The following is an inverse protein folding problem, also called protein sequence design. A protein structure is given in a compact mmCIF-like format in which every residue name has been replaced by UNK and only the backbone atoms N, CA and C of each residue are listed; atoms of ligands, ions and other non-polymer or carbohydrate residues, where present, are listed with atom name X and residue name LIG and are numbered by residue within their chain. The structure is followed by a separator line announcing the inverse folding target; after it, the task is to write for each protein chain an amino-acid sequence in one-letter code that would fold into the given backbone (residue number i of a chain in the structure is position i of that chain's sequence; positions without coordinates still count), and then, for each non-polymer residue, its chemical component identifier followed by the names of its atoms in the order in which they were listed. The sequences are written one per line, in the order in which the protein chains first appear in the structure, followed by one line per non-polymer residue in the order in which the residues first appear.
data_IF_360001467380
#
_entry.id   IF_360001467380
#
_cell.length_a   1.000
_cell.length_b   1.000
_cell.length_c   1.000
_cell.angle_alpha   90.00
_cell.angle_beta   90.00
_cell.angle_gamma   90.00
#
_symmetry.space_group_name_H-M   'P 1'
#
loop_
_entity.id
_entity.type
_entity.pdbx_description
1 polymer ?
#
# COMPACT_ATOMS: atom_id res chain seq x y z
N UNK A 1 -9.99 28.72 1.05
CA UNK A 1 -9.61 27.60 0.90
C UNK A 1 -7.93 27.55 0.51
N UNK A 2 -7.10 26.67 1.91
CA UNK A 2 -5.84 26.99 1.66
C UNK A 2 -5.27 25.77 0.80
N UNK A 3 -4.87 26.32 -0.62
CA UNK A 3 -4.30 25.19 -1.48
C UNK A 3 -3.05 24.74 -1.10
N UNK A 4 -2.95 23.52 -0.47
CA UNK A 4 -1.79 22.63 -0.52
C UNK A 4 -1.13 22.29 -1.12
N UNK A 5 0.22 22.72 -2.39
CA UNK A 5 0.69 22.98 -2.98
C UNK A 5 0.90 20.79 -3.20
N UNK A 6 0.49 20.07 -4.67
CA UNK A 6 0.76 18.60 -4.97
C UNK A 6 1.75 18.04 -4.32
N UNK A 7 3.01 18.51 -3.98
CA UNK A 7 4.02 18.42 -3.81
C UNK A 7 3.79 17.58 -1.95
N UNK A 8 3.30 18.70 -1.20
CA UNK A 8 3.27 18.43 0.28
C UNK A 8 2.06 17.37 0.26
N UNK A 9 1.26 17.23 -0.59
CA UNK A 9 0.62 16.11 -0.08
C UNK A 9 1.07 14.52 -0.53
N UNK A 10 1.83 14.83 -1.38
CA UNK A 10 2.60 13.40 -1.44
C UNK A 10 4.05 13.23 -0.22
N UNK A 11 4.39 13.93 0.24
CA UNK A 11 5.72 13.80 1.20
C UNK A 11 4.63 12.84 2.23
N UNK A 12 5.70 11.82 2.60
CA UNK A 12 5.35 10.60 3.81
C UNK A 12 5.99 11.62 4.79
N UNK A 13 5.24 11.60 5.74
CA UNK A 13 5.61 12.70 7.03
C UNK A 13 5.68 11.51 8.39
N UNK A 14 6.46 11.09 9.25
CA UNK A 14 6.25 10.24 10.23
C UNK A 14 5.57 11.48 11.27
N UNK A 15 4.53 10.51 12.40
CA UNK A 15 4.12 10.83 13.15
C UNK A 15 4.88 11.35 14.27
N UNK A 16 4.46 12.62 14.90
CA UNK A 16 5.42 13.07 16.29
C UNK A 16 4.64 12.03 17.30
N UNK A 17 3.97 11.54 17.23
CA UNK A 17 3.16 10.54 18.18
C UNK A 17 2.80 9.07 18.08
N UNK A 18 4.26 8.44 18.52
CA UNK A 18 4.38 6.91 18.50
C UNK A 18 2.53 5.97 18.96
N UNK A 19 2.29 6.96 19.20
CA UNK A 19 0.75 5.55 20.15
C UNK A 19 -0.20 5.55 19.31
N UNK A 20 -0.14 6.36 17.77
CA UNK A 20 -0.90 6.26 17.17
C UNK A 20 -0.65 5.11 15.65
N UNK A 21 -1.24 5.05 14.68
CA UNK A 21 -0.98 3.82 13.45
C UNK A 21 -0.54 4.89 12.14
N UNK A 22 -0.99 6.05 12.12
CA UNK A 22 -0.72 6.71 11.09
C UNK A 22 0.55 7.41 11.12
N UNK A 23 1.38 7.44 10.16
CA UNK A 23 2.86 8.22 10.68
C UNK A 23 3.90 7.27 10.77
N UNK A 24 3.27 6.24 11.49
CA UNK A 24 4.38 4.94 12.23
C UNK A 24 4.72 4.01 11.42
N UNK A 25 6.21 3.74 12.45
CA UNK A 25 6.71 2.65 11.10
C UNK A 25 5.85 0.92 11.55
N UNK A 26 5.57 0.79 10.25
CA UNK A 26 4.80 -0.57 10.39
C UNK A 26 5.46 -1.65 11.45
N UNK A 27 6.69 -1.61 11.56
CA UNK A 27 7.29 -2.23 12.69
C UNK A 27 7.03 -1.99 14.18
N UNK A 28 6.33 -1.02 14.24
CA UNK A 28 5.85 -0.25 15.58
C UNK A 28 4.55 -1.16 16.28
N UNK A 29 3.88 -1.18 15.03
CA UNK A 29 2.48 -1.14 15.25
C UNK A 29 2.23 -2.62 15.51
N UNK A 30 2.63 -3.40 13.91
CA UNK A 30 3.00 -5.04 14.42
C UNK A 30 3.14 -5.55 15.82
N UNK A 31 4.09 -4.25 16.05
CA UNK A 31 5.30 -5.10 17.27
C UNK A 31 4.33 -5.29 18.48
N UNK A 32 3.35 -3.78 19.02
CA UNK A 32 2.28 -3.26 19.48
C UNK A 32 1.00 -3.92 19.81
N UNK A 33 0.50 -4.05 18.76
CA UNK A 33 -0.57 -5.21 18.57
C UNK A 33 -0.12 -6.67 18.46
N UNK A 34 1.18 -6.74 18.70
CA UNK A 34 0.99 -8.47 18.59
C UNK A 34 0.71 -9.21 17.50
N UNK A 35 0.70 -8.44 16.57
CA UNK A 35 0.45 -9.05 15.19
C UNK A 35 1.18 -9.09 14.21
N UNK A 36 1.09 -10.20 13.00
CA UNK A 36 2.05 -9.63 11.53
C UNK A 36 1.51 -8.67 10.91
N UNK A 37 0.28 -8.38 10.88
CA UNK A 37 -0.32 -7.54 9.77
C UNK A 37 -0.90 -6.71 10.41
N UNK A 38 -1.18 -5.13 10.37
CA UNK A 38 -1.64 -4.15 10.95
C UNK A 38 -3.45 -4.12 11.61
N UNK A 39 -3.97 -3.75 12.34
CA UNK A 39 -5.41 -4.00 12.52
C UNK A 39 -6.08 -3.76 11.76
N UNK A 40 -5.75 -1.98 11.47
CA UNK A 40 -6.28 -1.20 10.72
C UNK A 40 -6.04 -1.69 8.91
N UNK A 41 -5.10 -2.66 8.13
CA UNK A 41 -5.56 -3.46 7.12
C UNK A 41 -6.01 -4.39 7.39
N UNK A 42 -5.97 -4.94 8.31
CA UNK A 42 -7.02 -6.70 8.66
C UNK A 42 -8.33 -5.93 8.20
N UNK A 43 -8.93 -4.62 8.97
CA UNK A 43 -10.36 -4.79 9.32
C UNK A 43 -10.58 -3.86 7.81
N UNK A 44 -9.94 -2.81 7.40
CA UNK A 44 -10.22 -2.49 6.32
C UNK A 44 -10.64 -3.64 4.89
N UNK A 45 -9.77 -4.40 4.68
CA UNK A 45 -9.69 -5.68 3.78
C UNK A 45 -10.79 -6.44 4.08
N UNK A 46 -11.54 -6.91 5.40
CA UNK A 46 -12.32 -7.70 5.89
C UNK A 46 -13.71 -7.19 6.29
N UNK A 47 -13.81 -5.69 6.14
CA UNK A 47 -15.27 -5.35 5.62
C UNK A 47 -15.21 -5.05 4.35
N UNK A 48 -13.99 -4.52 3.23
CA UNK A 48 -14.15 -4.66 1.67
C UNK A 48 -14.60 -5.84 1.39
N UNK A 49 -14.26 -6.58 1.93
CA UNK A 49 -14.90 -8.48 1.42
C UNK A 49 -16.17 -8.37 1.36
N UNK A 50 -16.26 -7.87 2.95
CA UNK A 50 -17.75 -8.12 3.44
C UNK A 50 -18.71 -7.61 2.40
N UNK A 51 -18.49 -6.50 1.92
CA UNK A 51 -19.67 -5.62 1.13
C UNK A 51 -19.19 -4.81 -0.05
N UNK A 52 -17.65 -4.77 -0.25
CA UNK A 52 -17.27 -3.92 -1.63
C UNK A 52 -16.73 -4.45 -2.65
N UNK A 53 -16.93 -6.04 -2.83
CA UNK A 53 -16.55 -6.98 -3.68
C UNK A 53 -16.86 -6.72 -5.23
N UNK A 54 -18.72 -6.24 -4.85
CA UNK A 54 -19.02 -5.57 -6.09
C UNK A 54 -19.34 -4.37 -6.41
N UNK A 55 -18.82 -3.18 -5.39
CA UNK A 55 -18.61 -2.21 -5.69
C UNK A 55 -18.05 -1.29 -7.13
N UNK A 56 -18.82 -0.72 -8.01
CA UNK A 56 -17.89 -0.37 -9.17
C UNK A 56 -16.82 0.43 -9.12
N UNK A 57 -15.92 -0.21 -9.06
CA UNK A 57 -14.47 0.99 -9.64
C UNK A 57 -14.45 0.89 -7.67
N UNK A 58 -14.36 -0.05 -6.75
CA UNK A 58 -13.69 0.06 -5.66
C UNK A 58 -12.17 0.38 -5.88
N UNK A 59 -11.43 0.73 -4.61
CA UNK A 59 -10.27 1.52 -4.55
C UNK A 59 -10.07 2.77 -6.00
N UNK A 60 -10.48 2.68 -6.64
CA UNK A 60 -10.50 3.79 -7.77
C UNK A 60 -11.56 4.87 -7.58
N UNK A 61 -12.61 4.63 -7.15
CA UNK A 61 -13.81 5.52 -6.59
C UNK A 61 -13.22 6.58 -4.78
N UNK A 62 -13.22 7.36 -5.49
CA UNK A 62 -12.76 8.21 -3.71
C UNK A 62 -13.91 8.20 -2.69
N UNK A 63 -13.90 7.62 -1.73
CA UNK A 63 -14.87 8.00 -0.34
C UNK A 63 -14.93 9.20 -0.37
N UNK A 64 -15.79 9.59 0.74
CA UNK A 64 -16.09 11.29 1.42
C UNK A 64 -14.88 10.96 1.88
N UNK A 65 -14.39 12.69 2.08
CA UNK A 65 -12.93 13.25 2.65
C UNK A 65 -13.12 12.84 4.66
N UNK A 66 -14.20 13.18 5.11
CA UNK A 66 -14.69 13.25 5.96
C UNK A 66 -14.77 12.21 6.62
N UNK A 67 -15.57 11.38 5.72
CA UNK A 67 -15.59 9.53 6.59
C UNK A 67 -13.92 9.45 6.49
N UNK A 68 -13.43 9.30 6.02
CA UNK A 68 -11.95 9.22 5.55
C UNK A 68 -10.86 9.49 6.88
N UNK A 69 -11.53 10.55 6.88
CA UNK A 69 -10.56 11.38 8.24
C UNK A 69 -11.05 10.96 10.00
N UNK A 70 -12.28 10.67 9.71
CA UNK A 70 -13.07 10.04 11.12
C UNK A 70 -12.92 8.94 11.50
N UNK A 71 -12.59 8.12 10.18
CA UNK A 71 -11.83 7.27 10.34
C UNK A 71 -10.33 6.49 10.69
N UNK A 72 -9.29 7.19 9.98
CA UNK A 72 -8.58 7.87 10.27
C UNK A 72 -8.09 8.07 11.68
N UNK A 73 -8.73 9.20 12.12
CA UNK A 73 -8.58 9.34 13.87
C UNK A 73 -9.26 8.63 14.71
N UNK A 74 -9.98 7.63 14.21
CA UNK A 74 -10.89 6.64 15.10
C UNK A 74 -9.64 5.48 15.21
N UNK A 75 -9.04 5.15 13.81
CA UNK A 75 -7.59 4.06 13.87
C UNK A 75 -6.48 4.32 15.12
N UNK A 76 -6.27 5.89 14.78
CA UNK A 76 -5.09 6.48 15.47
C UNK A 76 -5.64 6.51 17.07
N UNK A 77 -6.47 6.70 17.78
CA UNK A 77 -6.68 6.73 18.97
C UNK A 77 -6.76 5.07 19.02
N UNK A 78 -6.76 4.28 18.28
CA UNK A 78 -7.41 3.06 18.92
C UNK A 78 -8.25 2.54 19.09
N UNK A 79 -9.63 3.39 18.94
CA UNK A 79 -10.84 3.38 18.82
C UNK A 79 -11.36 1.80 18.98
N UNK A 80 -12.25 1.20 19.92
CA UNK A 80 -13.08 -0.37 19.85
C UNK A 80 -13.70 -0.60 19.13
N UNK A 81 -14.47 0.88 19.07
CA UNK A 81 -15.53 0.80 18.13
C UNK A 81 -15.66 1.11 16.77
N UNK A 82 -13.96 1.14 16.00
CA UNK A 82 -14.17 1.15 14.71
C UNK A 82 -14.40 0.49 13.80
N UNK A 83 -15.22 -0.98 14.26
CA UNK A 83 -15.76 -2.07 13.15
C UNK A 83 -16.82 -1.39 13.18
N UNK A 84 -17.55 -0.70 14.34
CA UNK A 84 -19.14 -0.43 14.63
C UNK A 84 -19.42 0.63 13.18
N UNK A 85 -18.61 1.93 13.40
CA UNK A 85 -18.21 2.62 12.60
C UNK A 85 -18.26 2.50 11.27
N UNK A 86 -17.46 1.94 10.97
CA UNK A 86 -16.88 1.14 9.52
C UNK A 86 -18.11 0.66 8.76
N UNK A 87 -18.62 0.17 9.61
CA UNK A 87 -20.31 -0.38 8.91
C UNK A 87 -21.26 0.25 8.79
N UNK A 88 -21.11 1.60 9.35
CA UNK A 88 -22.47 2.59 8.73
C UNK A 88 -21.65 3.25 7.89
N UNK A 89 -20.63 3.40 7.46
CA UNK A 89 -20.08 4.26 6.41
C UNK A 89 -20.26 4.06 5.46
N UNK A 90 -19.81 4.48 4.08
CA UNK A 90 -19.29 4.12 2.29
C UNK A 90 -18.26 3.55 2.54
N UNK A 91 -18.49 2.42 1.75
CA UNK A 91 -17.46 1.41 1.48
C UNK A 91 -15.82 2.05 0.84
N UNK A 92 -16.12 2.86 -0.33
CA UNK A 92 -14.97 3.61 -0.79
C UNK A 92 -14.58 4.46 0.26
N UNK A 93 -15.11 4.83 1.59
CA UNK A 93 -14.27 5.78 2.34
C UNK A 93 -13.26 4.76 3.09
N UNK A 94 -13.70 3.75 3.47
CA UNK A 94 -12.96 2.42 4.33
C UNK A 94 -11.49 2.31 2.95
N UNK A 95 -12.39 1.79 1.44
CA UNK A 95 -11.45 1.82 0.99
C UNK A 95 -10.21 3.20 0.54
N UNK A 96 -10.38 3.79 0.77
CA UNK A 96 -9.76 5.52 1.17
C UNK A 96 -8.94 5.51 2.60
N UNK A 97 -9.27 5.20 3.25
CA UNK A 97 -8.86 4.84 4.62
C UNK A 97 -7.19 3.93 4.25
N UNK A 98 -7.76 2.50 3.86
CA UNK A 98 -6.70 1.32 3.93
C UNK A 98 -5.45 1.83 2.71
N UNK A 99 -6.18 2.75 1.80
CA UNK A 99 -4.86 3.81 0.98
C UNK A 99 -4.10 4.58 1.53
N UNK A 100 -5.01 5.53 2.61
CA UNK A 100 -4.46 6.39 3.11
C UNK A 100 -3.24 6.29 4.05
N UNK A 101 -3.50 5.12 4.90
CA UNK A 101 -2.58 4.42 5.49
C UNK A 101 -1.37 3.97 5.19
N UNK A 102 -1.17 3.25 3.91
CA UNK A 102 -0.09 3.14 3.05
C UNK A 102 0.65 3.89 2.95
N UNK A 103 -0.34 5.18 2.14
CA UNK A 103 0.64 6.48 1.18
C UNK A 103 1.13 6.94 3.09
N UNK A 104 0.42 7.35 4.28
CA UNK A 104 1.22 7.94 5.38
C UNK A 104 2.12 7.28 6.22
N UNK A 105 2.73 6.27 6.11
CA UNK A 105 3.55 5.00 6.48
C UNK A 105 4.94 5.94 6.06
N UNK A 106 5.89 6.51 7.14
CA UNK A 106 7.28 6.81 7.33
C UNK A 106 7.93 6.44 5.75
N UNK A 107 8.18 5.47 5.49
CA UNK A 107 8.65 4.88 4.48
C UNK A 107 7.31 4.21 3.91
N UNK A 108 7.43 3.50 2.09
CA UNK A 108 7.43 3.04 1.68
C UNK A 108 7.13 0.90 1.89
N UNK A 109 5.54 0.71 1.69
CA UNK A 109 5.70 -0.82 2.29
C UNK A 109 7.00 -1.52 1.55
N UNK A 110 7.48 -0.56 0.35
CA UNK A 110 8.25 -1.85 -0.54
C UNK A 110 9.71 -1.19 -0.23
N UNK A 111 9.87 -0.01 0.80
CA UNK A 111 10.72 0.21 1.44
C UNK A 111 11.92 1.41 0.10
N UNK A 112 12.50 2.51 1.04
CA UNK A 112 13.12 3.53 0.03
C UNK A 112 14.31 2.81 -0.19
N UNK A 113 15.29 1.85 0.67
CA UNK A 113 16.40 1.08 0.29
C UNK A 113 15.89 0.29 -0.99
N UNK A 114 15.08 -0.74 -0.74
CA UNK A 114 14.68 -1.60 -1.88
C UNK A 114 14.51 -1.27 -3.22
N UNK A 115 13.29 -0.22 -3.24
CA UNK A 115 12.97 0.45 -4.34
C UNK A 115 13.69 0.44 -5.72
N UNK A 116 14.63 0.89 -5.73
CA UNK A 116 15.79 0.97 -7.27
C UNK A 116 16.04 -0.50 -7.62
N UNK A 117 16.01 -0.99 -6.82
CA UNK A 117 16.21 -2.96 -7.65
C UNK A 117 15.00 -3.15 -7.67
N UNK A 118 14.38 -2.91 -7.24
CA UNK A 118 12.72 -3.18 -7.79
C UNK A 118 12.35 -3.09 -9.20
N UNK A 119 12.95 -1.62 -9.51
CA UNK A 119 12.59 -0.76 -10.64
C UNK A 119 13.77 -1.31 -11.97
N UNK A 120 14.73 -1.46 -11.33
CA UNK A 120 15.74 -2.80 -12.26
C UNK A 120 15.45 -3.75 -12.75
N UNK A 121 14.56 -4.32 -11.68
CA UNK A 121 14.67 -5.90 -11.55
C UNK A 121 13.30 -5.92 -12.63
N UNK A 122 12.52 -4.96 -12.29
CA UNK A 122 11.15 -5.30 -13.62
C UNK A 122 11.98 -5.02 -14.99
N UNK A 123 12.35 -4.16 -15.02
CA UNK A 123 13.33 -4.07 -16.83
C UNK A 123 13.90 -5.04 -17.10
N UNK A 124 14.26 -5.58 -16.49
CA UNK A 124 15.13 -7.13 -16.88
C UNK A 124 14.35 -7.47 -18.35
N UNK A 125 15.32 -8.15 -19.35
CA UNK A 125 14.05 -8.53 -20.55
C UNK A 125 14.07 -10.21 -20.63
N UNK A 126 15.30 -10.82 -20.19
CA UNK A 126 15.32 -12.45 -19.48
C UNK A 126 14.12 -12.69 -18.31
N UNK A 127 12.88 -13.29 -18.82
CA UNK A 127 12.10 -13.66 -17.64
C UNK A 127 12.78 -14.18 -16.50
N UNK A 128 13.51 -15.53 -16.88
CA UNK A 128 14.41 -16.35 -15.58
C UNK A 128 15.22 -15.13 -14.49
N UNK A 129 16.01 -14.58 -14.76
CA UNK A 129 16.63 -13.66 -14.44
C UNK A 129 15.61 -12.26 -13.44
N UNK A 130 14.73 -11.67 -14.54
CA UNK A 130 13.36 -11.34 -13.68
C UNK A 130 13.06 -11.95 -12.79
N UNK A 131 12.56 -13.15 -12.75
CA UNK A 131 11.82 -13.60 -11.61
C UNK A 131 12.46 -14.21 -10.79
N UNK A 132 14.08 -14.89 -10.85
CA UNK A 132 14.65 -14.60 -9.67
C UNK A 132 14.86 -13.44 -9.00
N UNK A 133 15.10 -12.36 -9.66
CA UNK A 133 15.51 -11.04 -9.19
C UNK A 133 14.03 -10.27 -8.40
N UNK A 134 12.90 -10.56 -8.62
CA UNK A 134 12.01 -9.62 -8.01
C UNK A 134 11.70 -10.53 -7.03
N UNK A 135 11.51 -11.62 -6.89
CA UNK A 135 11.88 -12.74 -5.74
C UNK A 135 12.55 -12.83 -4.89
N UNK A 136 13.80 -12.94 -4.93
CA UNK A 136 14.53 -12.08 -4.11
C UNK A 136 14.66 -11.25 -3.48
N UNK A 137 14.11 -10.13 -4.22
CA UNK A 137 14.02 -8.98 -3.65
C UNK A 137 12.44 -8.89 -2.67
N UNK A 138 11.51 -9.41 -2.78
CA UNK A 138 10.24 -9.31 -2.27
C UNK A 138 10.57 -10.26 -0.86
N UNK A 139 11.34 -11.28 -0.94
CA UNK A 139 11.85 -11.56 0.28
C UNK A 139 13.11 -11.35 1.29
N UNK A 140 13.45 -10.12 0.90
CA UNK A 140 14.40 -9.24 1.52
C UNK A 140 13.69 -8.10 2.37
N UNK A 141 12.55 -8.02 1.68
CA UNK A 141 11.68 -6.94 2.70
C UNK A 141 11.40 -7.48 3.95
N UNK A 142 11.13 -6.65 5.34
CA UNK A 142 11.33 -7.00 6.56
C UNK A 142 10.04 -7.44 6.79
N UNK A 143 9.88 -8.46 7.51
CA UNK A 143 8.90 -9.34 8.06
C UNK A 143 7.29 -8.84 7.81
N UNK A 144 7.53 -7.80 8.96
CA UNK A 144 5.89 -7.19 8.73
C UNK A 144 5.41 -6.68 7.40
N UNK A 145 6.03 -5.60 6.42
CA UNK A 145 6.19 -5.43 5.22
C UNK A 145 5.72 -6.42 4.31
N UNK A 146 6.72 -7.56 4.54
CA UNK A 146 6.31 -8.42 3.41
C UNK A 146 4.94 -9.29 3.71
N UNK A 147 4.89 -9.56 4.81
CA UNK A 147 3.21 -10.16 5.43
C UNK A 147 2.25 -9.86 5.40
N UNK A 148 2.45 -7.92 5.21
CA UNK A 148 1.53 -7.31 4.58
C UNK A 148 1.21 -7.11 3.81
N UNK A 149 2.16 -6.75 2.90
CA UNK A 149 2.25 -6.78 1.21
C UNK A 149 1.33 -7.98 0.78
N UNK A 150 1.76 -9.45 1.50
CA UNK A 150 1.13 -10.40 1.00
C UNK A 150 -0.31 -10.63 1.29
N UNK A 151 -0.72 -10.61 2.24
CA UNK A 151 -2.27 -9.96 2.89
C UNK A 151 -3.05 -9.24 1.55
N UNK A 152 -2.16 -7.62 1.54
CA UNK A 152 -2.72 -7.27 0.76
C UNK A 152 -2.71 -7.63 -0.78
N UNK A 153 -1.66 -8.45 -1.32
CA UNK A 153 -1.88 -8.65 -2.86
C UNK A 153 -2.84 -9.40 -3.04
N UNK A 154 -3.28 -10.86 -2.21
CA UNK A 154 -3.99 -11.67 -2.08
C UNK A 154 -5.80 -11.29 -2.29
N UNK A 155 -5.88 -10.17 -1.13
CA UNK A 155 -7.16 -9.49 -1.51
C UNK A 155 -7.02 -8.65 -3.06
N UNK A 156 -6.22 -8.25 -3.14
CA UNK A 156 -6.49 -7.44 -4.58
C UNK A 156 -6.68 -8.27 -5.41
N UNK A 157 -5.82 -9.56 -5.74
CA UNK A 157 -6.00 -10.53 -6.90
C UNK A 157 -8.29 -11.12 -6.52
N UNK A 158 -8.50 -11.25 -5.17
CA UNK A 158 -9.88 -11.97 -5.14
C UNK A 158 -10.66 -10.23 -5.68
N UNK A 159 -10.41 -9.10 -5.46
CA UNK A 159 -11.23 -8.05 -6.06
C UNK A 159 -11.26 -8.14 -7.58
N UNK A 160 -9.93 -8.51 -8.26
CA UNK A 160 -9.97 -8.21 -9.81
C UNK A 160 -10.35 -9.83 -10.04
N UNK A 161 -10.83 -10.43 -9.52
CA UNK A 161 -11.78 -12.28 -9.65
C UNK A 161 -13.09 -11.79 -10.37
N UNK A 162 -13.30 -10.09 -9.38
CA UNK A 162 -14.82 -9.81 -9.57
C UNK A 162 -14.64 -8.76 -10.59
N UNK A 163 -13.93 -8.80 -11.61
CA UNK A 163 -13.63 -7.67 -12.64
C UNK A 163 -14.97 -7.26 -13.48
N UNK A 164 -15.92 -8.33 -13.81
CA UNK A 164 -17.13 -8.80 -14.34
C UNK A 164 -18.04 -7.32 -13.87
N UNK A 165 -17.91 -7.30 -12.73
CA UNK A 165 -19.06 -6.50 -12.04
C UNK A 165 -18.39 -5.44 -11.39
N UNK A 166 -17.10 -5.28 -10.59
CA UNK A 166 -16.59 -4.28 -9.77
C UNK A 166 -16.01 -3.69 -10.74
N UNK A 167 -14.99 -3.59 -12.48
CA UNK A 167 -14.73 -2.83 -13.46
C UNK A 167 -12.85 -3.03 -12.92
N UNK A 168 -12.70 -3.57 -11.99
CA UNK A 168 -11.05 -3.32 -11.59
C UNK A 168 -10.83 -4.62 -11.83
N UNK A 169 -9.82 -4.67 -13.00
CA UNK A 169 -8.86 -5.40 -13.28
C UNK A 169 -7.68 -5.36 -12.41
N UNK A 170 -6.35 -6.80 -12.75
CA UNK A 170 -5.21 -6.47 -11.88
C UNK A 170 -4.31 -5.08 -12.64
N UNK A 171 -4.27 -4.69 -13.83
CA UNK A 171 -4.14 -3.63 -13.98
C UNK A 171 -4.52 -1.80 -13.56
N UNK A 172 -6.02 -1.90 -13.40
CA UNK A 172 -6.31 -0.88 -12.44
C UNK A 172 -6.08 -0.61 -11.07
N UNK A 173 -5.93 -1.77 -10.34
CA UNK A 173 -5.44 -2.41 -9.17
C UNK A 173 -4.01 -1.95 -8.79
N UNK A 174 -3.01 -2.47 -9.99
CA UNK A 174 -2.21 -1.80 -9.64
C UNK A 174 -1.77 -0.36 -10.11
N UNK A 175 -1.94 0.29 -10.99
CA UNK A 175 -2.29 1.59 -11.22
C UNK A 175 -2.51 2.30 -9.91
N UNK A 176 -3.51 2.11 -9.26
CA UNK A 176 -3.98 2.97 -7.99
C UNK A 176 -2.91 2.49 -6.69
N UNK A 177 -2.66 1.24 -6.59
CA UNK A 177 -1.49 0.57 -5.40
C UNK A 177 -0.25 0.69 -5.93
N UNK A 178 0.28 1.25 -6.82
CA UNK A 178 1.60 1.16 -7.22
C UNK A 178 2.14 2.34 -6.94
N UNK A 179 1.70 3.35 -6.94
CA UNK A 179 2.26 4.54 -6.30
C UNK A 179 1.92 4.81 -4.89
N UNK A 180 1.30 4.25 -4.17
CA UNK A 180 0.40 4.32 -2.96
C UNK A 180 1.66 3.12 -2.02
N UNK A 181 2.16 1.80 -2.53
CA UNK A 181 2.78 0.79 -1.96
C UNK A 181 4.74 1.11 -2.16
N UNK A 182 4.94 1.51 -3.11
CA UNK A 182 6.42 1.82 -3.89
C UNK A 182 7.18 2.86 -3.96
N UNK A 183 6.44 4.61 -3.93
CA UNK A 183 6.86 5.96 -4.25
C UNK A 183 7.90 5.98 -3.05
N UNK A 184 9.36 6.19 -2.87
CA UNK A 184 10.09 6.33 -1.80
C UNK A 184 9.58 7.99 -1.64
N UNK A 185 9.94 7.95 -0.57
CA UNK A 185 10.16 8.87 0.44
C UNK A 185 11.09 9.92 0.15
N UNK A 186 10.50 11.32 -0.31
CA UNK A 186 11.16 12.39 -0.43
C UNK A 186 12.17 12.57 0.53
N UNK A 187 13.64 12.59 0.49
CA UNK A 187 14.47 12.49 1.15
C UNK A 187 14.99 14.01 1.00
N UNK A 188 15.18 15.00 2.23
CA UNK A 188 15.51 16.62 1.29
C UNK A 188 16.71 16.71 0.75
N UNK A 189 16.26 16.74 -0.74
CA UNK A 189 17.45 16.57 -1.81
C UNK A 189 17.57 18.60 -1.29
N UNK A 190 18.76 19.05 -0.85
CA UNK A 190 19.30 20.29 -1.15
C UNK A 190 18.61 20.24 -2.48
N UNK A 191 17.60 22.24 -2.38
CA UNK A 191 17.46 22.03 -3.87
C UNK A 191 18.35 22.85 -4.36
N UNK A 192 19.08 22.23 -6.22
CA UNK A 192 19.73 22.84 -6.55
C UNK A 192 19.46 24.42 -7.08
N UNK A 193 20.00 25.09 -6.47
CA UNK A 193 20.09 26.74 -6.45
C UNK A 193 20.61 26.99 -7.91
N UNK A 194 19.94 26.58 -8.99
CA UNK A 194 19.90 26.78 -10.12
C UNK A 194 18.30 26.54 -11.16
N UNK A 195 18.09 28.47 -11.37
CA UNK A 195 16.48 28.61 -12.11
C UNK A 195 16.60 28.16 -13.46
N UNK A 196 17.78 28.06 -14.03
CA UNK A 196 18.28 28.00 -15.49
C UNK A 196 18.35 26.86 -16.78
N UNK A 197 17.75 25.79 -16.68
CA UNK A 197 17.43 24.78 -16.95
C UNK A 197 15.72 24.42 -17.20
N UNK A 198 15.41 24.66 -18.51
CA UNK A 198 13.93 24.03 -18.63
C UNK A 198 13.65 22.74 -18.58
N UNK A 199 12.73 22.43 -17.45
CA UNK A 199 13.26 20.94 -17.21
C UNK A 199 12.24 19.90 -17.55
N UNK A 200 12.97 18.64 -18.04
CA UNK A 200 12.70 17.66 -18.93
C UNK A 200 12.00 16.79 -17.61
N UNK A 201 11.55 17.19 -16.94
CA UNK A 201 10.53 16.66 -16.01
C UNK A 201 9.34 15.67 -15.99
N UNK A 202 8.93 16.40 -17.54
CA UNK A 202 7.81 15.22 -17.05
C UNK A 202 7.76 13.80 -17.77
N UNK A 203 9.08 13.58 -18.46
CA UNK A 203 8.91 12.04 -18.87
C UNK A 203 9.83 11.31 -17.71
N UNK A 204 10.59 11.88 -16.57
CA UNK A 204 10.90 10.79 -15.83
C UNK A 204 10.11 10.63 -14.97
N UNK A 205 9.08 11.70 -13.91
CA UNK A 205 8.23 11.27 -13.66
C UNK A 205 7.04 10.12 -13.68
N UNK A 206 6.62 10.51 -15.17
CA UNK A 206 6.00 9.37 -15.53
C UNK A 206 6.49 7.95 -15.47
N UNK A 207 7.93 7.66 -15.80
CA UNK A 207 8.63 6.71 -16.13
C UNK A 207 8.92 5.93 -14.80
N UNK A 208 8.66 7.01 -13.70
CA UNK A 208 9.17 6.24 -12.35
C UNK A 208 7.45 5.28 -11.87
N UNK A 209 6.51 6.32 -12.16
CA UNK A 209 5.27 6.07 -11.87
C UNK A 209 4.85 4.30 -12.86
N UNK A 210 5.08 4.51 -13.88
CA UNK A 210 4.58 3.26 -14.76
C UNK A 210 5.85 2.08 -13.98
N UNK A 211 6.77 2.14 -13.94
CA UNK A 211 8.04 1.26 -12.94
C UNK A 211 7.11 0.97 -11.89
N UNK A 212 6.66 1.93 -10.90
CA UNK A 212 5.84 1.09 -9.69
C UNK A 212 4.32 0.23 -10.29
N UNK A 213 3.90 0.67 -11.01
CA UNK A 213 2.85 0.07 -11.54
C UNK A 213 3.03 -1.29 -11.92
N UNK A 214 4.22 -1.44 -12.48
CA UNK A 214 4.49 -2.48 -13.57
C UNK A 214 5.10 -3.62 -12.54
N UNK A 215 5.92 -2.97 -11.49
CA UNK A 215 6.87 -3.85 -10.09
C UNK A 215 4.95 -4.73 -9.40
N UNK A 216 3.78 -4.00 -8.98
CA UNK A 216 3.21 -4.55 -8.83
C UNK A 216 1.79 -5.20 -9.30
N UNK A 217 1.93 -4.73 -10.34
CA UNK A 217 1.39 -5.47 -11.28
C UNK A 217 2.20 -7.20 -11.50
N UNK A 218 3.14 -7.44 -11.83
CA UNK A 218 4.25 -8.36 -11.86
C UNK A 218 3.89 -9.50 -10.97
N UNK A 219 3.56 -8.71 -9.65
CA UNK A 219 3.34 -9.84 -8.35
C UNK A 219 1.90 -10.29 -8.56
N UNK A 220 0.91 -9.19 -8.68
CA UNK A 220 -0.54 -9.40 -9.30
C UNK A 220 -0.96 -10.84 -10.05
N UNK A 221 0.15 -10.60 -11.10
CA UNK A 221 0.06 -12.10 -12.01
C UNK A 221 1.15 -13.38 -11.68
N UNK A 222 1.44 -13.30 -11.03
CA UNK A 222 2.20 -14.82 -10.05
C UNK A 222 0.79 -15.62 -9.98
N UNK A 223 1.27 -16.78 -10.47
CA UNK A 223 -0.30 -17.83 -10.09
C UNK A 223 0.49 -18.09 -8.59
N UNK A 224 1.23 -18.05 -7.94
CA UNK A 224 1.51 -18.46 -6.71
C UNK A 224 2.75 -18.13 -6.33
N UNK A 225 3.03 -17.00 -5.46
CA UNK A 225 4.22 -16.51 -4.44
C UNK A 225 4.91 -17.53 -3.40
N UNK A 226 5.96 -17.88 -3.56
CA UNK A 226 6.76 -18.32 -3.25
C UNK A 226 6.31 -17.81 -1.42
N UNK A 227 5.71 -19.01 -0.53
CA UNK A 227 5.42 -18.38 0.52
C UNK A 227 7.07 -18.71 1.58
N UNK A 228 7.02 -17.82 2.29
CA UNK A 228 8.56 -18.69 3.31
C UNK A 228 8.38 -19.52 4.20
N UNK A 229 8.50 -20.93 3.54
CA UNK A 229 8.36 -22.16 4.68
C UNK A 229 7.19 -22.09 5.60
N UNK A 230 6.51 -23.31 5.34
CA UNK A 230 5.39 -23.87 6.16
C UNK A 230 5.62 -23.56 7.23
N UNK A 231 6.25 -23.61 8.15
CA UNK A 231 6.77 -23.32 9.68
C UNK A 231 6.09 -22.16 9.99
N UNK A 232 5.86 -21.15 9.12
CA UNK A 232 5.35 -19.62 9.18
C UNK A 232 3.83 -20.10 8.96
N UNK A 233 2.91 -20.78 8.23
CA UNK A 233 1.59 -20.75 8.13
C UNK A 233 0.82 -20.84 9.47
N UNK A 234 1.15 -21.77 10.29
CA UNK A 234 0.26 -21.91 11.36
C UNK A 234 0.35 -21.00 12.56
N UNK A 235 1.08 -19.73 12.18
CA UNK A 235 1.40 -18.42 13.09
C UNK A 235 0.45 -17.46 12.02
N UNK A 236 0.35 -17.34 10.96
CA UNK A 236 -0.67 -16.74 10.23
C UNK A 236 -2.00 -16.52 10.28
N UNK A 237 -2.32 -17.43 10.70
CA UNK A 237 -3.98 -18.16 11.38
C UNK A 237 -4.27 -18.58 12.85
N UNK A 238 -3.12 -18.46 13.67
CA UNK A 238 -3.89 -18.74 15.04
C UNK A 238 -3.72 -17.37 15.82
N UNK A 239 -5.35 -17.11 15.75
CA UNK A 239 -6.08 -16.50 16.87
C UNK A 239 -6.04 -17.22 18.22
N UNK A 240 -4.91 -17.53 19.12
CA UNK A 240 -5.11 -18.50 20.27
C UNK A 240 -5.35 -16.78 21.18
N UNK A 241 -6.19 -17.09 22.00
CA UNK A 241 -7.11 -16.47 23.13
C UNK A 241 -5.95 -15.28 23.73
#
# INVERSE_FOLDING_TARGET
VKFTSREFSLKRMPSRKQTGVFGVKIAIVTKRERSKVPYIVRQCVEEIERRGMEEVGIYRVSGVATDIQALKAAFDVNNKDVSVMMSEMDVNAIAGTLKLYFRELPEPLFTDELYPNFAEGIALSDPVAKESCMLNLLLSLPEPNLVTFLFLLDHLKRVAERESINKMSLHNLATVFGPTLLRPSEKDSKIPANPTQPITMTDSWSLEVMSQVQVLLYFLQLETIPTPDSKRQSILFSTEV
#
